data_IF_101703016801
#
_entry.id   IF_101703016801
#
_cell.length_a   1.000
_cell.length_b   1.000
_cell.length_c   1.000
_cell.angle_alpha   90.00
_cell.angle_beta   90.00
_cell.angle_gamma   90.00
#
_symmetry.space_group_name_H-M   'P 1'
#
loop_
_entity.id
_entity.type
_entity.pdbx_description
1 polymer ?
#
# COMPACT_ATOMS: atom_id res chain seq x y z
N UNK A 1 5.92 27.21 39.59
CA UNK A 1 5.54 26.06 39.81
C UNK A 1 4.50 24.96 39.39
N UNK A 2 3.91 24.84 38.39
CA UNK A 2 2.96 23.65 38.36
C UNK A 2 3.47 22.37 37.78
N UNK A 3 3.27 21.23 38.21
CA UNK A 3 3.70 19.77 37.56
C UNK A 3 2.91 19.51 36.71
N UNK A 4 2.87 19.06 35.84
CA UNK A 4 1.37 18.11 35.32
C UNK A 4 1.68 17.06 35.25
N UNK A 5 0.83 16.11 36.19
CA UNK A 5 1.06 14.52 35.94
C UNK A 5 0.51 14.70 34.59
N UNK A 6 1.23 12.79 34.15
CA UNK A 6 1.15 12.14 33.33
C UNK A 6 0.41 10.74 33.88
N UNK A 7 -0.58 10.47 33.11
CA UNK A 7 -1.32 9.16 33.71
C UNK A 7 -0.85 8.42 32.79
N UNK A 8 0.11 6.85 32.84
CA UNK A 8 0.56 6.02 32.73
C UNK A 8 -0.54 5.30 32.36
N UNK A 9 -1.15 4.46 31.40
CA UNK A 9 -2.25 3.24 31.34
C UNK A 9 -1.08 2.16 31.44
N UNK A 10 -1.36 1.01 32.33
CA UNK A 10 -0.32 -0.34 32.50
C UNK A 10 0.08 -1.02 31.37
N UNK A 11 1.28 -1.48 30.14
CA UNK A 11 1.17 -2.85 29.51
C UNK A 11 0.71 -3.77 30.14
N UNK A 12 -0.14 -4.17 28.82
CA UNK A 12 -0.77 -5.54 29.56
C UNK A 12 0.34 -6.86 29.22
N UNK A 13 0.00 -7.75 30.53
CA UNK A 13 0.88 -8.65 30.85
C UNK A 13 0.89 -9.60 29.83
N UNK A 14 1.80 -10.55 29.87
CA UNK A 14 2.00 -11.91 28.81
C UNK A 14 0.96 -12.67 29.03
N UNK A 15 0.68 -12.90 30.15
CA UNK A 15 -1.23 -13.50 30.64
C UNK A 15 -1.89 -13.06 29.87
N UNK A 16 -2.28 -11.60 29.45
CA UNK A 16 -3.37 -11.42 29.41
C UNK A 16 -3.41 -11.51 27.59
N UNK A 17 -1.82 -12.03 27.02
CA UNK A 17 -1.35 -11.81 25.13
C UNK A 17 -1.75 -13.40 25.47
N UNK A 18 -1.54 -14.39 26.03
CA UNK A 18 -1.77 -15.81 26.01
C UNK A 18 -3.34 -16.25 26.18
N UNK A 19 -4.13 -15.15 27.14
CA UNK A 19 -5.68 -15.17 27.35
C UNK A 19 -6.18 -14.82 25.90
N UNK A 20 -6.03 -13.54 25.12
CA UNK A 20 -6.13 -13.21 23.59
C UNK A 20 -5.89 -14.23 22.84
N UNK A 21 -5.08 -14.68 22.86
CA UNK A 21 -4.53 -15.98 21.69
C UNK A 21 -5.46 -16.97 21.44
N UNK A 22 -5.44 -17.43 23.14
CA UNK A 22 -6.68 -18.51 23.77
C UNK A 22 -8.49 -17.95 23.28
N UNK A 23 -8.67 -17.06 23.78
CA UNK A 23 -10.00 -16.35 23.19
C UNK A 23 -10.21 -15.81 21.75
N UNK A 24 -9.08 -15.95 20.63
CA UNK A 24 -9.10 -16.00 19.72
C UNK A 24 -9.31 -17.02 18.50
N UNK A 25 -8.98 -18.26 19.56
CA UNK A 25 -9.20 -19.47 19.02
C UNK A 25 -10.58 -19.61 19.39
N UNK A 26 -11.46 -20.04 20.69
CA UNK A 26 -12.39 -20.18 21.04
C UNK A 26 -13.54 -19.21 20.26
N UNK A 27 -12.70 -18.18 19.81
CA UNK A 27 -14.04 -17.34 19.23
C UNK A 27 -14.03 -17.45 17.60
N UNK A 28 -12.82 -18.58 17.03
CA UNK A 28 -12.98 -19.21 15.83
C UNK A 28 -14.07 -20.18 15.41
N UNK A 29 -14.74 -20.62 16.51
CA UNK A 29 -15.65 -21.72 16.46
C UNK A 29 -17.05 -21.68 16.42
N UNK A 30 -17.21 -19.50 16.66
CA UNK A 30 -18.69 -19.21 17.27
C UNK A 30 -19.48 -17.97 16.36
N UNK A 31 -18.49 -17.90 15.42
CA UNK A 31 -18.90 -17.23 14.69
C UNK A 31 -20.20 -16.00 14.52
N UNK A 32 -19.73 -14.88 15.46
CA UNK A 32 -20.68 -14.14 15.23
C UNK A 32 -20.12 -12.15 15.05
N UNK A 33 -20.18 -11.42 14.31
CA UNK A 33 -19.97 -10.18 14.00
C UNK A 33 -21.18 -9.34 14.15
N UNK A 34 -21.04 -7.73 14.91
CA UNK A 34 -22.04 -6.95 14.79
C UNK A 34 -21.28 -6.07 16.07
N UNK A 35 -21.62 -4.68 15.91
CA UNK A 35 -21.81 -3.33 14.69
C UNK A 35 -20.41 -2.64 14.61
N UNK A 36 -20.57 -1.31 13.85
CA UNK A 36 -21.16 -0.31 13.82
C UNK A 36 -20.71 0.38 13.09
N UNK A 37 -21.18 2.11 12.78
CA UNK A 37 -20.72 3.31 12.17
C UNK A 37 -21.43 4.54 12.63
N UNK A 38 -20.96 5.78 12.52
CA UNK A 38 -21.27 7.07 11.81
C UNK A 38 -20.81 8.58 12.55
N UNK A 39 -21.05 9.47 11.69
CA UNK A 39 -20.76 11.17 11.71
C UNK A 39 -19.75 11.54 11.35
N UNK A 40 -19.99 13.10 11.15
CA UNK A 40 -19.46 13.70 10.04
C UNK A 40 -19.57 14.90 9.86
N UNK A 41 -18.61 15.66 8.73
CA UNK A 41 -18.50 17.41 8.29
C UNK A 41 -17.92 18.10 9.06
N UNK A 42 -17.20 19.12 8.65
CA UNK A 42 -16.34 20.72 9.12
C UNK A 42 -16.48 21.85 8.04
N UNK A 43 -16.96 21.93 7.00
CA UNK A 43 -16.92 23.23 6.23
C UNK A 43 -15.64 23.80 5.69
N UNK A 44 -15.20 25.24 4.81
CA UNK A 44 -14.40 25.40 4.10
C UNK A 44 -13.86 26.35 3.73
N UNK A 45 -12.90 26.94 2.83
CA UNK A 45 -12.70 28.41 2.45
C UNK A 45 -11.93 28.25 1.17
N UNK A 46 -12.30 29.61 -0.05
CA UNK A 46 -11.59 29.68 -0.94
C UNK A 46 -10.16 30.71 -1.15
N UNK A 47 -9.32 30.33 -1.37
CA UNK A 47 -8.51 31.78 -2.16
C UNK A 47 -7.94 31.54 -3.54
N UNK A 48 -8.23 32.57 -4.32
CA UNK A 48 -7.17 31.92 -5.85
C UNK A 48 -6.28 33.26 -6.60
N UNK A 49 -5.45 33.08 -7.21
CA UNK A 49 -4.74 34.17 -7.95
C UNK A 49 -3.70 33.09 -9.21
N UNK A 50 -3.99 33.33 -10.12
CA UNK A 50 -3.38 33.77 -11.79
C UNK A 50 -1.91 33.11 -11.88
N UNK A 51 -1.95 32.04 -12.55
CA UNK A 51 -1.08 32.34 -13.98
C UNK A 51 0.07 31.42 -14.45
N UNK A 52 0.28 30.67 -15.56
CA UNK A 52 0.86 30.29 -16.30
C UNK A 52 0.53 28.98 -17.20
N UNK A 53 1.10 28.63 -18.46
CA UNK A 53 0.60 28.08 -19.90
C UNK A 53 -0.07 27.05 -19.70
N UNK A 54 -1.06 27.13 -20.85
CA UNK A 54 -1.63 25.78 -20.92
C UNK A 54 -0.95 24.67 -22.13
N UNK A 55 -1.39 23.33 -21.37
CA UNK A 55 -1.31 22.03 -22.19
C UNK A 55 -2.71 21.97 -21.90
N UNK A 56 -3.06 20.91 -23.01
CA UNK A 56 -4.56 20.49 -22.91
C UNK A 56 -5.01 19.97 -21.60
N UNK A 57 -5.46 20.51 -20.34
CA UNK A 57 -5.91 20.63 -19.62
C UNK A 57 -7.52 19.55 -19.21
N UNK A 58 -7.46 18.70 -19.42
CA UNK A 58 -8.37 18.03 -18.76
C UNK A 58 -8.81 18.25 -17.35
N UNK A 59 -9.16 19.22 -17.05
CA UNK A 59 -9.47 19.94 -15.79
C UNK A 59 -10.80 19.44 -15.51
N UNK A 60 -11.13 18.13 -14.56
CA UNK A 60 -12.70 18.04 -14.08
C UNK A 60 -12.99 18.52 -13.29
N UNK A 61 -14.14 19.69 -13.65
CA UNK A 61 -15.26 20.16 -12.73
C UNK A 61 -15.36 19.26 -11.53
N UNK A 62 -15.42 19.23 -10.44
CA UNK A 62 -16.02 18.40 -9.58
C UNK A 62 -16.88 18.94 -8.97
N UNK A 63 -18.42 18.32 -9.56
CA UNK A 63 -19.50 18.72 -8.67
C UNK A 63 -19.80 18.85 -7.26
N UNK A 64 -20.06 19.61 -6.86
CA UNK A 64 -20.59 19.81 -5.72
C UNK A 64 -21.94 18.90 -5.14
N UNK A 65 -21.84 17.76 -4.86
CA UNK A 65 -23.09 16.97 -5.41
C UNK A 65 -22.60 15.28 -5.25
N UNK A 66 -21.87 15.07 -4.74
CA UNK A 66 -21.27 13.63 -4.85
C UNK A 66 -19.64 13.47 -4.31
N UNK A 67 -19.80 12.92 -3.26
CA UNK A 67 -18.22 12.82 -2.48
C UNK A 67 -18.12 11.79 -3.41
N UNK A 68 -16.79 12.10 -4.46
CA UNK A 68 -15.83 11.17 -5.40
C UNK A 68 -14.60 9.85 -5.04
N UNK A 69 -15.56 8.91 -4.12
CA UNK A 69 -14.82 8.57 -3.53
C UNK A 69 -14.17 6.78 -3.34
N UNK A 70 -13.45 7.21 -4.87
CA UNK A 70 -12.98 6.76 -5.52
C UNK A 70 -11.39 7.11 -5.77
N UNK A 71 -10.08 6.21 -5.36
CA UNK A 71 -8.53 6.32 -4.94
C UNK A 71 -7.85 5.45 -6.04
N UNK A 72 -6.92 5.96 -6.52
CA UNK A 72 -5.96 5.08 -7.47
C UNK A 72 -5.15 5.27 -6.29
N UNK A 73 -4.39 3.67 -6.00
CA UNK A 73 -3.21 2.99 -5.20
C UNK A 73 -2.46 2.61 -5.90
N UNK A 74 -0.99 2.98 -5.86
CA UNK A 74 -0.21 2.88 -6.37
C UNK A 74 1.35 2.03 -5.84
N UNK A 75 1.66 0.87 -6.76
CA UNK A 75 2.42 -0.28 -5.54
C UNK A 75 3.89 -0.42 -6.44
N UNK A 76 4.72 0.19 -5.45
CA UNK A 76 6.45 0.31 -5.77
C UNK A 76 6.57 -0.98 -5.16
N UNK A 77 7.90 -1.11 -5.28
CA UNK A 77 8.99 -2.09 -4.49
C UNK A 77 10.25 -1.26 -4.45
N UNK A 78 11.26 -1.04 -5.42
CA UNK A 78 11.99 -0.64 -5.06
C UNK A 78 12.36 0.65 -6.19
N UNK A 79 13.98 1.61 -5.86
CA UNK A 79 13.90 2.83 -7.35
C UNK A 79 15.60 2.38 -7.23
N UNK A 80 15.81 2.39 -8.63
CA UNK A 80 17.30 2.58 -8.90
C UNK A 80 17.70 3.82 -10.05
N UNK A 81 19.02 3.83 -10.19
CA UNK A 81 19.58 4.44 -11.36
C UNK A 81 19.57 4.22 -13.03
N UNK A 82 19.56 3.44 -13.04
CA UNK A 82 19.03 2.80 -14.27
C UNK A 82 17.58 1.48 -14.46
N UNK A 83 17.45 1.46 -15.14
CA UNK A 83 15.99 0.48 -15.31
C UNK A 83 16.62 -0.57 -15.45
N UNK A 84 15.66 -1.58 -14.23
CA UNK A 84 16.23 -2.85 -13.92
C UNK A 84 17.53 -3.25 -12.49
N UNK A 85 17.91 -1.82 -12.79
CA UNK A 85 19.70 -2.18 -12.20
C UNK A 85 19.24 -1.73 -10.36
N UNK A 86 19.15 -2.53 -9.80
CA UNK A 86 18.89 -2.40 -8.23
C UNK A 86 19.31 -4.00 -7.35
N UNK A 87 20.17 -3.90 -6.86
CA UNK A 87 20.75 -5.16 -6.11
C UNK A 87 19.71 -5.40 -5.04
N UNK A 88 19.48 -6.84 -5.01
CA UNK A 88 18.65 -7.13 -4.11
C UNK A 88 17.43 -7.37 -3.87
N UNK A 89 16.65 -6.20 -5.81
CA UNK A 89 15.21 -6.19 -5.75
C UNK A 89 15.06 -6.79 -7.25
N UNK A 90 13.85 -7.32 -7.61
CA UNK A 90 13.25 -7.92 -8.62
C UNK A 90 13.41 -6.79 -10.10
N UNK A 91 14.21 -6.82 -10.85
CA UNK A 91 14.07 -5.93 -11.63
C UNK A 91 13.33 -5.53 -12.75
N UNK A 92 11.60 -5.85 -12.98
CA UNK A 92 10.63 -5.93 -13.57
C UNK A 92 9.57 -4.56 -12.40
N UNK A 93 10.19 -4.65 -11.53
CA UNK A 93 9.46 -3.42 -10.05
C UNK A 93 10.34 -2.71 -9.99
N UNK A 94 11.36 -2.82 -10.60
CA UNK A 94 12.43 -1.25 -10.15
C UNK A 94 12.04 -0.34 -10.78
N UNK A 95 11.63 0.68 -10.40
CA UNK A 95 11.76 2.08 -11.62
C UNK A 95 13.01 2.79 -11.31
N UNK A 96 12.94 3.92 -12.17
CA UNK A 96 14.34 5.20 -11.92
C UNK A 96 13.87 5.53 -11.29
N UNK A 97 15.01 6.31 -10.54
CA UNK A 97 14.60 8.09 -9.86
C UNK A 97 13.69 9.09 -10.81
N UNK A 98 14.40 8.81 -11.48
CA UNK A 98 13.18 9.72 -13.12
C UNK A 98 12.01 9.40 -13.07
N UNK A 99 11.70 8.38 -13.56
CA UNK A 99 10.60 7.82 -13.18
C UNK A 99 9.64 8.31 -12.33
N UNK A 100 10.55 8.04 -10.66
CA UNK A 100 10.05 7.95 -9.47
C UNK A 100 8.96 9.78 -9.42
N UNK A 101 10.01 10.16 -9.95
CA UNK A 101 10.06 12.07 -9.89
C UNK A 101 8.92 12.52 -10.57
N UNK A 102 8.97 12.01 -11.78
CA UNK A 102 7.67 12.50 -13.13
C UNK A 102 6.21 12.05 -12.53
N UNK A 103 5.92 10.36 -11.85
CA UNK A 103 5.10 10.19 -11.47
C UNK A 103 4.53 10.99 -10.26
N UNK A 104 5.76 11.63 -9.56
CA UNK A 104 5.06 12.74 -8.39
C UNK A 104 4.76 14.22 -9.17
N UNK A 105 5.57 14.66 -10.53
CA UNK A 105 5.16 15.41 -10.69
C UNK A 105 3.76 15.28 -11.62
N UNK A 106 3.50 14.01 -12.20
CA UNK A 106 2.35 14.19 -13.26
C UNK A 106 0.76 14.23 -11.72
N UNK A 107 1.19 13.43 -10.63
CA UNK A 107 0.10 13.56 -9.51
C UNK A 107 -0.16 15.24 -9.07
N UNK A 108 1.04 16.07 -9.09
CA UNK A 108 0.97 17.23 -8.45
C UNK A 108 0.34 18.12 -9.47
N UNK A 109 0.15 17.93 -11.19
CA UNK A 109 -0.61 18.21 -12.56
C UNK A 109 -1.99 17.76 -12.32
N UNK A 110 -2.53 16.96 -11.90
CA UNK A 110 -3.55 16.03 -12.00
C UNK A 110 -3.77 16.71 -10.87
N UNK A 111 -3.69 17.76 -9.66
CA UNK A 111 -4.24 18.42 -8.76
C UNK A 111 -4.45 17.14 -7.71
N UNK A 112 -3.64 16.05 -7.66
CA UNK A 112 -3.73 15.77 -6.44
C UNK A 112 -2.62 15.23 -5.68
N UNK A 113 -2.64 15.07 -4.33
CA UNK A 113 -1.83 15.07 -3.03
C UNK A 113 -1.47 13.51 -3.08
N UNK A 114 -0.27 13.13 -2.91
CA UNK A 114 0.94 11.85 -2.07
C UNK A 114 0.16 11.91 -0.92
N UNK A 115 -0.54 10.61 -0.54
CA UNK A 115 -1.24 10.08 0.64
C UNK A 115 -0.83 9.11 0.92
N UNK A 116 -0.75 8.53 2.10
CA UNK A 116 -0.59 7.07 2.70
C UNK A 116 -2.18 6.96 2.65
N UNK A 117 -2.57 5.35 2.10
CA UNK A 117 -3.81 4.57 2.58
C UNK A 117 -3.83 4.79 4.09
N UNK A 118 -3.29 4.94 5.23
CA UNK A 118 -3.28 4.97 6.76
C UNK A 118 -3.69 6.34 6.86
N UNK A 119 -3.50 7.25 6.34
CA UNK A 119 -3.93 8.82 6.47
C UNK A 119 -5.38 8.77 5.31
N UNK A 120 -5.58 7.86 4.82
CA UNK A 120 -6.65 8.03 3.46
C UNK A 120 -7.89 7.29 4.45
N UNK A 121 -7.72 6.63 5.24
CA UNK A 121 -8.72 5.87 5.85
C UNK A 121 -9.04 6.65 7.03
N UNK A 122 -7.82 7.26 8.16
CA UNK A 122 -7.86 8.46 8.89
C UNK A 122 -8.97 9.82 8.62
N UNK A 123 -8.46 10.39 7.60
CA UNK A 123 -9.17 11.45 7.01
C UNK A 123 -9.69 11.09 5.45
N UNK A 124 -11.39 10.50 5.72
CA UNK A 124 -12.17 10.52 4.67
C UNK A 124 -12.72 11.65 3.06
N UNK A 125 -12.04 12.60 3.61
CA UNK A 125 -12.55 13.95 3.14
C UNK A 125 -11.46 14.18 1.85
N UNK A 126 -9.90 13.71 2.72
CA UNK A 126 -9.03 14.08 1.29
C UNK A 126 -8.61 13.04 0.07
N UNK A 127 -9.50 11.72 0.44
CA UNK A 127 -10.04 10.44 -0.46
C UNK A 127 -9.64 11.29 -2.17
N UNK A 128 -10.82 12.59 -2.55
CA UNK A 128 -11.02 13.20 -3.65
C UNK A 128 -9.75 13.70 -4.38
N UNK A 129 -8.98 14.20 -3.26
CA UNK A 129 -8.13 15.34 -4.53
C UNK A 129 -6.54 14.15 -3.96
N UNK A 130 -6.53 13.13 -3.38
CA UNK A 130 -5.56 12.10 -3.28
C UNK A 130 -5.50 10.83 -4.43
N UNK A 131 -4.15 10.58 -4.43
CA UNK A 131 -3.31 9.30 -4.83
C UNK A 131 -2.84 8.46 -3.90
N UNK A 132 -3.28 7.20 -3.66
CA UNK A 132 -2.31 7.13 -2.74
C UNK A 132 -0.96 6.08 -3.15
N UNK A 133 0.13 6.32 -2.22
CA UNK A 133 1.62 5.76 -2.91
C UNK A 133 1.91 4.60 -1.65
N UNK A 134 2.14 3.29 -1.92
CA UNK A 134 2.92 2.23 -1.46
C UNK A 134 3.95 1.54 -1.96
N UNK A 135 4.88 0.73 -0.82
CA UNK A 135 5.89 0.45 -1.06
C UNK A 135 6.04 -1.43 -0.54
N UNK A 136 6.44 -1.97 -1.09
CA UNK A 136 6.98 -3.07 -0.30
C UNK A 136 8.08 -3.62 -0.37
N UNK A 137 8.20 -4.75 0.35
CA UNK A 137 9.72 -5.20 0.41
C UNK A 137 10.80 -4.80 1.24
N UNK A 138 10.25 -3.45 2.04
CA UNK A 138 11.35 -2.40 2.64
C UNK A 138 12.78 -2.72 2.26
N UNK A 139 12.68 -2.64 0.90
CA UNK A 139 14.24 -2.39 0.16
C UNK A 139 14.77 -0.57 0.58
N UNK A 140 16.28 -0.82 0.75
CA UNK A 140 16.85 0.55 0.95
C UNK A 140 16.52 1.60 0.42
N UNK A 141 16.49 1.62 -1.26
CA UNK A 141 15.92 2.79 -2.15
C UNK A 141 14.94 3.37 -1.76
N UNK A 142 13.83 3.00 -0.70
CA UNK A 142 12.83 3.39 -0.05
C UNK A 142 12.91 4.59 0.98
N UNK A 143 13.95 4.42 1.71
CA UNK A 143 14.54 5.86 2.10
C UNK A 143 14.62 7.04 1.12
N UNK A 144 15.37 7.24 0.59
CA UNK A 144 15.21 8.29 -1.22
C UNK A 144 14.05 8.23 -1.97
N UNK A 145 12.82 7.18 -1.35
CA UNK A 145 11.51 7.68 -2.05
C UNK A 145 10.59 8.58 -0.95
N UNK A 146 10.71 7.99 0.44
CA UNK A 146 10.42 8.69 1.44
C UNK A 146 10.61 9.90 1.44
N UNK A 147 12.08 10.42 1.25
CA UNK A 147 12.63 11.83 1.62
C UNK A 147 11.62 12.59 0.25
N UNK A 148 11.58 12.08 -0.96
CA UNK A 148 11.14 13.02 -2.16
C UNK A 148 9.63 13.07 -1.87
N UNK A 149 9.05 12.31 -1.39
CA UNK A 149 7.54 12.00 -0.97
C UNK A 149 7.54 13.11 0.35
N UNK A 150 8.28 13.40 1.00
CA UNK A 150 8.28 14.35 2.43
C UNK A 150 8.47 15.74 1.62
N UNK A 151 9.53 16.34 0.94
CA UNK A 151 9.63 17.19 -0.04
C UNK A 151 8.61 17.86 -0.79
N UNK A 152 7.65 16.84 -1.54
CA UNK A 152 6.81 17.22 -1.92
C UNK A 152 5.64 17.34 -0.89
N UNK A 153 5.74 17.27 0.14
CA UNK A 153 4.34 17.62 0.99
C UNK A 153 3.48 16.39 1.34
N UNK A 154 3.39 15.02 0.83
CA UNK A 154 3.21 14.21 0.90
C UNK A 154 3.54 13.01 1.75
N UNK A 155 2.50 12.08 2.21
CA UNK A 155 2.96 10.61 2.90
C UNK A 155 2.61 9.47 2.23
N UNK A 156 3.26 8.48 2.41
CA UNK A 156 3.19 6.96 1.61
C UNK A 156 3.23 5.68 2.37
N UNK A 157 2.81 4.40 2.31
CA UNK A 157 3.06 3.21 3.68
C UNK A 157 4.24 3.00 2.68
N UNK A 158 5.07 2.07 3.85
CA UNK A 158 6.06 1.50 3.52
C UNK A 158 5.38 0.18 4.27
N UNK A 159 5.49 -1.02 3.28
CA UNK A 159 5.53 -2.70 3.94
C UNK A 159 6.46 -3.27 4.16
N UNK A 160 6.79 -3.71 5.38
CA UNK A 160 8.05 -4.34 5.89
C UNK A 160 8.12 -5.43 6.25
N UNK A 161 9.12 -6.37 5.94
CA UNK A 161 9.31 -7.23 6.63
C UNK A 161 10.30 -7.38 7.59
N UNK A 162 9.96 -7.63 9.22
CA UNK A 162 10.91 -7.41 9.82
C UNK A 162 12.39 -8.25 10.04
N UNK A 163 12.11 -9.45 9.89
CA UNK A 163 13.16 -10.38 9.78
C UNK A 163 13.96 -10.32 8.27
N UNK A 164 13.67 -9.30 7.86
CA UNK A 164 14.52 -8.09 6.50
C UNK A 164 15.14 -7.18 6.99
N UNK A 165 14.53 -6.50 8.52
CA UNK A 165 15.26 -5.00 8.53
C UNK A 165 17.06 -5.29 8.47
N UNK A 166 17.88 -4.43 7.94
CA UNK A 166 19.05 -4.26 8.83
C UNK A 166 19.65 -5.48 7.84
N UNK A 167 19.25 -6.43 7.10
CA UNK A 167 19.90 -7.41 6.00
C UNK A 167 20.37 -6.53 4.88
N UNK A 168 21.25 -6.90 4.21
CA UNK A 168 21.70 -6.18 2.65
C UNK A 168 20.60 -6.09 2.19
N UNK A 169 20.68 -4.76 1.27
CA UNK A 169 19.42 -4.46 0.13
C UNK A 169 18.39 -3.80 1.32
N UNK A 170 18.46 -3.89 2.51
CA UNK A 170 17.36 -3.89 3.11
C UNK A 170 17.57 -2.61 3.76
N UNK A 171 16.12 -1.53 4.49
CA UNK A 171 16.48 -0.67 5.75
C UNK A 171 16.62 -1.22 6.59
N UNK A 172 17.40 -0.31 8.09
CA UNK A 172 17.68 -0.31 9.21
C UNK A 172 16.02 0.09 9.99
N UNK A 173 16.39 0.11 11.05
CA UNK A 173 15.05 0.45 11.88
C UNK A 173 15.68 1.95 12.19
N UNK A 174 16.35 2.23 12.44
CA UNK A 174 17.30 3.83 11.84
C UNK A 174 16.11 4.69 10.82
N UNK A 175 16.51 3.91 9.94
CA UNK A 175 16.16 4.31 8.63
C UNK A 175 14.34 4.24 8.14
N UNK A 176 13.93 3.35 8.56
CA UNK A 176 12.56 3.16 9.25
C UNK A 176 11.63 4.50 10.45
N UNK A 177 12.34 4.74 11.25
CA UNK A 177 12.01 5.48 12.25
C UNK A 177 12.05 6.75 11.83
N UNK A 178 13.24 7.33 11.25
CA UNK A 178 13.39 9.01 10.35
C UNK A 178 12.53 9.20 9.12
N UNK A 179 12.03 7.92 8.17
CA UNK A 179 11.37 7.52 7.75
C UNK A 179 9.46 7.87 8.40
N UNK A 180 9.19 7.48 9.50
CA UNK A 180 8.37 7.71 10.39
C UNK A 180 8.22 8.87 10.48
N UNK A 181 9.38 9.42 11.51
CA UNK A 181 9.32 10.89 12.03
C UNK A 181 9.34 11.82 10.52
N UNK A 182 9.88 11.77 9.54
CA UNK A 182 9.05 12.70 8.56
C UNK A 182 8.25 12.09 7.44
N UNK A 183 7.06 11.45 8.47
CA UNK A 183 5.45 11.62 7.99
C UNK A 183 4.93 10.26 6.98
N UNK A 184 6.32 9.40 7.08
CA UNK A 184 5.60 8.17 6.29
C UNK A 184 4.93 7.34 7.29
N UNK A 185 3.68 6.54 7.05
CA UNK A 185 3.50 5.31 7.41
C UNK A 185 4.40 3.98 7.07
N UNK A 186 4.74 3.35 8.23
CA UNK A 186 5.29 2.46 8.51
C UNK A 186 4.34 0.75 8.49
N UNK A 187 4.29 0.04 7.76
CA UNK A 187 3.29 -0.70 7.79
C UNK A 187 3.91 -2.70 7.74
N UNK A 188 2.70 -3.55 7.82
CA UNK A 188 3.35 -4.90 7.93
C UNK A 188 3.76 -5.92 6.59
N UNK A 189 4.20 -6.35 5.49
CA UNK A 189 4.08 -7.23 4.57
C UNK A 189 4.29 -8.18 5.06
N UNK A 190 4.02 -8.65 6.20
CA UNK A 190 4.14 -10.11 6.98
C UNK A 190 5.83 -10.43 7.64
N UNK A 191 6.24 -11.30 8.72
CA UNK A 191 7.58 -11.22 8.86
C UNK A 191 8.69 -11.79 8.55
N UNK A 192 8.19 -12.39 7.20
CA UNK A 192 9.83 -13.49 6.51
C UNK A 192 9.54 -13.39 5.29
N UNK A 193 8.06 -12.54 4.57
CA UNK A 193 7.81 -12.81 3.18
C UNK A 193 7.53 -14.29 2.09
N UNK A 194 7.35 -14.97 3.45
CA UNK A 194 6.19 -15.76 2.94
C UNK A 194 5.41 -16.06 2.29
N UNK A 195 4.59 -16.72 1.16
CA UNK A 195 3.34 -16.69 0.36
C UNK A 195 2.45 -17.44 1.24
N UNK A 196 1.64 -16.44 1.94
CA UNK A 196 0.78 -17.06 2.87
C UNK A 196 -0.29 -18.24 2.38
N UNK A 197 -0.10 -18.55 1.08
CA UNK A 197 -1.17 -19.75 0.62
C UNK A 197 -0.25 -21.13 0.50
N UNK A 198 1.09 -21.12 1.04
CA UNK A 198 1.67 -21.90 1.48
C UNK A 198 2.74 -22.21 2.33
N UNK A 199 1.24 -21.97 3.48
CA UNK A 199 2.01 -22.06 4.85
C UNK A 199 0.58 -22.56 5.36
N UNK A 200 0.37 -23.00 6.76
CA UNK A 200 -0.49 -23.26 7.36
C UNK A 200 -1.28 -22.43 8.09
N UNK A 201 -2.84 -23.05 8.77
CA UNK A 201 -3.34 -21.84 9.41
C UNK A 201 -2.55 -20.79 10.49
N UNK A 202 -1.37 -21.58 11.22
CA UNK A 202 -1.03 -21.21 12.31
C UNK A 202 0.48 -20.51 12.00
N UNK A 203 1.02 -20.50 11.09
CA UNK A 203 2.00 -20.06 10.63
C UNK A 203 1.67 -18.34 9.85
N UNK A 204 0.37 -18.64 9.29
CA UNK A 204 -0.06 -17.16 8.63
C UNK A 204 -0.46 -16.25 9.69
N UNK A 205 -1.07 -16.77 11.16
CA UNK A 205 -1.49 -15.79 12.32
C UNK A 205 0.08 -15.58 13.08
N UNK A 206 1.05 -16.35 12.77
CA UNK A 206 2.31 -16.17 13.50
C UNK A 206 2.99 -15.10 12.43
N UNK A 207 2.49 -15.35 11.05
CA UNK A 207 3.22 -13.88 10.05
C UNK A 207 2.76 -12.83 10.26
N UNK A 208 1.41 -12.78 10.68
CA UNK A 208 0.84 -11.46 10.68
C UNK A 208 1.03 -10.58 12.29
N UNK A 209 1.11 -11.46 12.95
CA UNK A 209 0.53 -11.18 14.47
C UNK A 209 2.52 -10.40 14.61
N UNK A 210 3.59 -11.73 14.67
CA UNK A 210 4.73 -11.36 15.16
C UNK A 210 5.22 -9.84 14.15
N UNK A 211 4.94 -9.59 12.83
CA UNK A 211 5.34 -8.61 11.91
C UNK A 211 5.03 -7.26 12.67
N UNK A 212 3.51 -7.27 12.84
CA UNK A 212 2.85 -6.34 13.67
C UNK A 212 3.51 -6.24 15.09
N UNK A 213 3.81 -6.59 15.52
CA UNK A 213 4.26 -6.36 16.78
C UNK A 213 5.89 -5.88 16.84
N UNK A 214 6.35 -6.78 15.69
CA UNK A 214 8.06 -6.07 15.76
C UNK A 214 8.00 -4.58 15.46
N UNK A 215 7.16 -4.29 14.57
CA UNK A 215 7.22 -3.09 14.10
C UNK A 215 6.58 -2.21 15.27
N UNK A 216 5.47 -2.52 15.59
CA UNK A 216 4.78 -1.73 16.68
C UNK A 216 6.38 -1.41 17.78
N UNK A 217 6.53 -2.72 18.07
CA UNK A 217 8.08 -2.91 19.61
C UNK A 217 9.16 -1.84 19.23
N UNK A 218 9.20 -1.51 18.03
CA UNK A 218 10.78 -0.93 17.43
C UNK A 218 10.13 0.64 17.11
N UNK A 219 9.16 0.91 16.65
CA UNK A 219 8.50 2.09 16.41
C UNK A 219 7.98 2.76 17.05
N UNK A 220 6.92 2.29 18.18
CA UNK A 220 5.80 3.12 19.12
C UNK A 220 4.78 3.77 18.26
N UNK A 221 4.28 2.94 17.04
CA UNK A 221 3.34 3.68 16.25
C UNK A 221 2.73 2.68 15.73
N UNK A 222 1.84 2.60 15.85
CA UNK A 222 0.21 1.62 15.30
C UNK A 222 0.29 1.05 14.02
N UNK A 223 0.44 -0.24 13.61
CA UNK A 223 0.45 -0.88 12.33
C UNK A 223 -1.55 -1.44 12.14
N UNK A 224 -1.73 -0.48 11.04
CA UNK A 224 -3.02 -1.09 11.32
C UNK A 224 -3.03 -1.34 9.61
N UNK A 225 -2.50 -1.52 8.88
CA UNK A 225 -2.20 -2.11 7.01
C UNK A 225 -1.54 -3.51 6.95
N UNK A 226 -2.07 -4.25 6.33
CA UNK A 226 -1.34 -5.51 5.78
C UNK A 226 -1.11 -5.49 4.35
N UNK A 227 0.14 -5.71 3.86
CA UNK A 227 0.03 -5.98 2.28
C UNK A 227 0.81 -7.91 2.25
N UNK A 228 -0.19 -8.74 1.59
CA UNK A 228 0.51 -10.27 1.49
C UNK A 228 1.38 -10.19 0.47
N UNK A 229 2.62 -10.78 1.21
CA UNK A 229 3.64 -11.12 0.20
C UNK A 229 3.32 -11.69 -1.40
N UNK A 230 3.96 -11.20 -2.50
CA UNK A 230 3.46 -11.57 -3.81
C UNK A 230 1.66 -11.71 -4.50
N UNK A 231 1.23 -10.99 -3.56
CA UNK A 231 -0.31 -10.80 -3.49
C UNK A 231 -1.06 -12.55 -3.36
N UNK A 232 -0.47 -13.02 -2.53
CA UNK A 232 -0.85 -14.84 -2.41
C UNK A 232 -1.32 -14.90 -1.24
N UNK A 233 -2.88 -15.45 -0.89
CA UNK A 233 -3.54 -15.19 0.10
C UNK A 233 -4.40 -16.47 0.76
N UNK A 234 -4.18 -16.71 1.35
CA UNK A 234 -5.35 -18.04 2.36
C UNK A 234 -6.88 -17.18 1.87
N UNK A 235 -8.26 -17.75 1.77
CA UNK A 235 -9.26 -17.66 1.83
C UNK A 235 -9.91 -16.27 2.88
N UNK A 236 -9.07 -17.20 4.00
CA UNK A 236 -9.44 -16.66 5.57
C UNK A 236 -8.52 -15.78 6.11
N UNK A 237 -7.71 -15.04 5.07
CA UNK A 237 -6.47 -14.13 5.46
C UNK A 237 -7.38 -12.36 6.01
N UNK A 238 -8.56 -12.46 5.66
CA UNK A 238 -9.58 -11.47 6.30
C UNK A 238 -9.88 -11.34 7.58
N UNK A 239 -10.08 -12.44 7.88
CA UNK A 239 -10.63 -12.75 9.15
C UNK A 239 -9.41 -12.94 10.25
N UNK A 240 -8.40 -13.17 9.87
CA UNK A 240 -6.86 -13.47 10.63
C UNK A 240 -6.43 -12.41 10.80
N UNK A 241 -6.97 -11.45 9.55
CA UNK A 241 -5.87 -9.59 9.75
C UNK A 241 -7.12 -8.89 10.88
N UNK A 242 -8.08 -9.40 11.02
CA UNK A 242 -8.88 -8.36 11.59
C UNK A 242 -8.95 -9.15 13.04
N UNK A 243 -8.60 -10.27 13.25
CA UNK A 243 -8.25 -10.71 14.79
C UNK A 243 -6.72 -10.51 15.12
N UNK A 244 -6.37 -10.51 14.33
CA UNK A 244 -4.45 -9.85 14.45
C UNK A 244 -4.51 -8.02 14.57
N UNK A 245 -5.61 -7.03 14.31
CA UNK A 245 -5.87 -5.66 14.83
C UNK A 245 -5.66 -5.04 13.83
N UNK A 246 -5.90 -5.31 11.94
CA UNK A 246 -5.57 -4.74 11.17
C UNK A 246 -6.73 -4.31 10.14
N UNK A 247 -6.84 -3.06 9.88
CA UNK A 247 -8.08 -2.51 9.40
C UNK A 247 -8.69 -2.50 7.82
N UNK A 248 -7.44 -3.08 7.11
CA UNK A 248 -7.43 -2.71 6.14
C UNK A 248 -5.72 -3.97 5.72
N UNK A 249 -6.35 -4.58 4.03
CA UNK A 249 -5.74 -5.23 3.37
C UNK A 249 -5.28 -4.43 2.37
N UNK A 250 -4.07 -4.06 2.22
CA UNK A 250 -3.47 -4.01 0.24
C UNK A 250 -3.09 -5.13 -0.29
N UNK A 251 -3.93 -5.39 -0.83
CA UNK A 251 -3.91 -6.77 -1.91
C UNK A 251 -3.33 -6.61 -3.53
N UNK A 252 -2.59 -7.24 -3.76
CA UNK A 252 -2.29 -7.26 -5.30
C UNK A 252 -3.69 -7.11 -6.75
N UNK A 253 -4.69 -7.35 -5.98
CA UNK A 253 -5.70 -6.94 -7.02
C UNK A 253 -6.36 -5.68 -7.77
N UNK A 254 -5.97 -5.86 -9.29
CA UNK A 254 -5.52 -4.78 -9.81
C UNK A 254 -7.33 -4.18 -10.10
N UNK A 255 -6.93 -2.23 -9.99
CA UNK A 255 -7.86 -1.94 -9.56
C UNK A 255 -7.91 -0.61 -9.05
N UNK A 256 -9.00 0.26 -8.92
CA UNK A 256 -9.15 1.53 -8.17
C UNK A 256 -9.64 1.16 -6.68
N UNK A 257 -9.40 1.70 -5.59
CA UNK A 257 -9.87 1.83 -4.18
C UNK A 257 -11.72 2.26 -4.47
N UNK A 258 -12.67 1.75 -4.52
CA UNK A 258 -13.98 2.28 -4.05
C UNK A 258 -14.31 2.45 -2.86
N UNK A 259 -13.69 3.40 -1.78
CA UNK A 259 -14.06 3.68 -0.42
C UNK A 259 -15.31 3.38 0.21
N UNK A 260 -16.52 3.05 -0.52
CA UNK A 260 -17.55 2.89 -0.46
C UNK A 260 -18.13 1.17 0.07
N UNK A 261 -17.06 0.35 -0.85
CA UNK A 261 -17.35 -1.29 -0.58
C UNK A 261 -16.39 -1.75 0.96
N UNK A 262 -16.25 -0.93 1.65
CA UNK A 262 -15.63 -1.12 2.99
C UNK A 262 -14.45 -0.31 3.10
N UNK A 263 -13.11 -0.80 4.26
CA UNK A 263 -11.74 -0.02 4.11
C UNK A 263 -10.90 -1.87 3.64
N UNK A 264 -11.66 -2.67 3.92
CA UNK A 264 -11.14 -3.85 4.08
C UNK A 264 -9.94 -4.56 2.58
N UNK A 265 -10.14 -4.55 1.83
CA UNK A 265 -9.61 -4.62 0.79
C UNK A 265 -9.36 -3.52 -0.35
N UNK A 266 -8.02 -3.00 -0.54
CA UNK A 266 -7.59 -2.09 -1.18
C UNK A 266 -6.70 -2.62 -1.99
N UNK A 267 -7.37 -2.40 -3.34
CA UNK A 267 -6.77 -2.91 -4.80
C UNK A 267 -5.82 -1.92 -4.99
N UNK A 268 -4.52 -2.61 -5.47
CA UNK A 268 -3.43 -1.72 -6.40
C UNK A 268 -2.95 -1.71 -7.25
N UNK A 269 -2.62 -0.82 -8.41
CA UNK A 269 -1.91 -0.52 -9.64
C UNK A 269 -0.57 -1.03 -9.45
N UNK A 270 0.22 -2.37 -9.82
CA UNK A 270 1.38 -2.58 -9.78
C UNK A 270 2.10 -1.26 -10.38
N UNK A 271 3.54 -0.51 -10.29
CA UNK A 271 4.18 0.30 -10.97
C UNK A 271 5.32 -0.28 -11.69
N UNK A 272 5.64 -0.74 -12.87
CA UNK A 272 6.36 -1.19 -13.33
C UNK A 272 7.60 -0.76 -13.84
N UNK A 273 8.76 -0.82 -14.02
CA UNK A 273 10.09 -0.75 -14.56
C UNK A 273 9.13 -0.18 -16.09
N UNK A 274 8.19 -0.52 -16.90
CA UNK A 274 8.06 -0.17 -18.08
C UNK A 274 6.52 0.09 -18.18
N UNK A 275 6.14 0.81 -16.71
CA UNK A 275 4.86 1.63 -16.65
C UNK A 275 5.36 2.83 -17.63
N UNK A 276 4.69 3.47 -18.57
CA UNK A 276 5.09 4.89 -19.25
C UNK A 276 4.05 6.22 -18.04
N UNK A 277 4.75 7.08 -18.27
CA UNK A 277 4.09 8.75 -17.90
C UNK A 277 2.39 8.89 -18.33
N UNK A 278 2.80 8.48 -19.69
CA UNK A 278 1.20 8.52 -20.26
C UNK A 278 0.17 7.62 -19.63
N UNK A 279 0.60 6.41 -19.51
CA UNK A 279 -0.10 5.12 -18.74
C UNK A 279 -0.01 5.38 -17.18
N UNK A 280 0.47 5.77 -16.45
CA UNK A 280 0.30 6.62 -15.18
C UNK A 280 -0.85 7.82 -15.18
N UNK A 281 -0.62 8.46 -16.02
CA UNK A 281 -1.23 9.55 -15.99
C UNK A 281 -3.18 9.08 -16.47
N UNK A 282 -3.28 8.52 -17.26
CA UNK A 282 -4.25 7.26 -17.60
C UNK A 282 -4.92 6.55 -16.26
N UNK A 283 -3.84 6.34 -15.10
CA UNK A 283 -4.42 5.46 -14.09
C UNK A 283 -5.03 6.83 -13.13
N UNK A 284 -3.74 8.23 -12.66
CA UNK A 284 -4.57 9.01 -12.12
C UNK A 284 -6.17 9.55 -12.73
N UNK A 285 -5.99 9.75 -14.05
CA UNK A 285 -7.63 10.20 -14.31
C UNK A 285 -8.78 9.43 -14.32
N UNK A 286 -8.46 8.00 -13.94
CA UNK A 286 -9.59 7.11 -13.53
C UNK A 286 -9.76 6.31 -14.91
N UNK A 287 -8.77 5.75 -16.20
CA UNK A 287 -9.40 5.91 -17.35
C UNK A 287 -10.17 4.70 -16.66
N UNK A 288 -11.43 3.97 -17.25
CA UNK A 288 -11.63 3.44 -17.10
C UNK A 288 -11.71 2.09 -18.08
N UNK A 289 -11.08 2.25 -19.71
CA UNK A 289 -10.55 0.92 -20.47
C UNK A 289 -9.47 0.53 -20.23
N UNK A 290 -8.95 1.44 -19.49
CA UNK A 290 -7.24 0.99 -19.05
C UNK A 290 -7.10 0.14 -17.81
N UNK A 291 -7.86 0.63 -16.86
CA UNK A 291 -7.91 0.28 -15.64
C UNK A 291 -9.17 -1.58 -15.79
N UNK A 292 -10.17 -1.40 -16.71
CA UNK A 292 -11.26 -2.68 -16.97
C UNK A 292 -9.97 -3.50 -17.78
N UNK A 293 -9.34 -3.01 -18.95
CA UNK A 293 -8.63 -3.74 -19.94
C UNK A 293 -7.81 -4.44 -18.65
N UNK A 294 -6.82 -4.02 -17.85
CA UNK A 294 -5.86 -4.46 -17.03
C UNK A 294 -6.52 -5.42 -16.52
N UNK A 295 -7.55 -5.46 -15.37
CA UNK A 295 -8.17 -6.65 -14.79
C UNK A 295 -8.76 -7.52 -15.72
N UNK A 296 -8.90 -7.70 -16.95
CA UNK A 296 -9.10 -8.76 -17.98
C UNK A 296 -7.99 -9.51 -18.27
N UNK A 297 -6.89 -8.87 -18.63
CA UNK A 297 -5.31 -9.18 -18.29
C UNK A 297 -4.98 -10.37 -16.98
N UNK A 298 -5.76 -9.38 -16.17
CA UNK A 298 -4.71 -9.86 -14.86
C UNK A 298 -5.92 -11.45 -14.05
N UNK A 299 -6.90 -11.30 -14.55
CA UNK A 299 -7.83 -12.27 -14.41
C UNK A 299 -7.47 -13.73 -15.12
N UNK A 300 -6.95 -13.45 -16.69
CA UNK A 300 -6.58 -14.26 -17.54
C UNK A 300 -5.24 -14.98 -17.49
N UNK A 301 -4.42 -13.58 -16.88
CA UNK A 301 -3.07 -14.94 -16.36
C UNK A 301 -3.13 -14.81 -14.90
N UNK A 302 -4.44 -14.97 -13.96
CA UNK A 302 -4.65 -15.48 -12.83
C UNK A 302 -5.19 -16.88 -13.00
N UNK A 303 -6.29 -16.69 -13.93
CA UNK A 303 -6.95 -18.04 -14.47
C UNK A 303 -5.59 -19.56 -14.79
N UNK A 304 -4.76 -18.99 -15.53
CA UNK A 304 -3.62 -20.00 -16.39
C UNK A 304 -2.56 -19.94 -15.10
N UNK A 305 -2.37 -19.62 -14.26
CA UNK A 305 -1.79 -19.76 -13.02
C UNK A 305 -2.48 -20.46 -12.14
N UNK A 306 -3.67 -20.72 -12.24
CA UNK A 306 -4.47 -21.90 -11.20
C UNK A 306 -4.09 -23.14 -12.31
N UNK A 307 -4.25 -23.11 -13.22
CA UNK A 307 -4.35 -24.22 -14.39
C UNK A 307 -2.64 -24.95 -14.75
N UNK A 308 -2.03 -23.67 -14.37
CA UNK A 308 -0.54 -24.35 -14.66
C UNK A 308 0.84 -24.43 -13.88
N UNK A 309 0.09 -24.06 -12.61
CA UNK A 309 0.77 -24.12 -11.41
C UNK A 309 2.31 -23.16 -11.01
N UNK A 310 2.34 -22.93 -9.89
CA UNK A 310 3.63 -21.54 -9.13
C UNK A 310 4.86 -21.63 -9.71
N UNK A 311 5.65 -22.69 -10.58
CA UNK A 311 6.88 -23.07 -10.99
C UNK A 311 6.92 -22.76 -12.69
N UNK A 312 5.75 -23.04 -12.97
CA UNK A 312 5.22 -22.75 -14.93
C UNK A 312 4.97 -21.41 -15.08
N UNK A 313 4.18 -20.93 -14.34
CA UNK A 313 3.50 -19.44 -14.04
C UNK A 313 4.58 -18.26 -14.15
N UNK A 314 5.66 -18.62 -13.45
CA UNK A 314 6.74 -17.93 -13.32
C UNK A 314 7.29 -17.54 -14.50
N UNK A 315 8.07 -18.22 -15.40
CA UNK A 315 8.28 -18.54 -16.96
C UNK A 315 7.12 -17.98 -18.11
N UNK A 316 6.09 -18.38 -17.57
CA UNK A 316 4.97 -17.45 -18.64
C UNK A 316 4.46 -16.27 -18.65
N UNK A 317 4.72 -15.55 -17.16
CA UNK A 317 4.58 -14.42 -16.98
C UNK A 317 5.39 -13.10 -17.36
N UNK A 318 6.95 -14.11 -17.48
CA UNK A 318 8.09 -13.03 -17.87
C UNK A 318 8.17 -12.86 -19.36
N UNK A 319 7.16 -14.12 -20.07
CA UNK A 319 7.03 -13.88 -21.73
C UNK A 319 6.37 -12.84 -21.87
N UNK A 320 4.84 -12.90 -21.68
CA UNK A 320 4.30 -11.88 -21.60
C UNK A 320 4.20 -10.77 -21.48
N UNK A 321 4.94 -10.37 -20.42
CA UNK A 321 5.58 -9.07 -19.52
C UNK A 321 6.58 -8.19 -20.15
N UNK A 322 6.98 -9.14 -21.79
CA UNK A 322 8.00 -9.22 -22.42
C UNK A 322 7.39 -8.46 -24.04
N UNK A 323 5.81 -9.02 -24.32
CA UNK A 323 4.95 -8.48 -25.72
C UNK A 323 4.78 -7.62 -25.74
N UNK A 324 4.55 -6.48 -24.45
CA UNK A 324 3.83 -5.32 -24.34
C UNK A 324 5.07 -3.76 -24.76
N UNK A 325 6.42 -4.43 -24.90
CA UNK A 325 7.51 -3.68 -25.91
C UNK A 325 7.11 -3.83 -27.48
N UNK A 326 6.78 -3.16 -27.79
CA UNK A 326 6.97 -2.43 -29.27
C UNK A 326 7.83 -2.48 -29.49
N UNK A 327 8.53 -2.75 -30.70
CA UNK A 327 10.29 -2.81 -31.68
C UNK A 327 9.96 -1.35 -32.02
N UNK A 328 11.23 -1.17 -31.41
CA UNK A 328 12.02 0.26 -31.75
C UNK A 328 12.13 0.18 -33.33
N UNK A 329 11.97 0.96 -33.87
CA UNK A 329 12.53 1.26 -35.38
C UNK A 329 13.54 1.27 -36.03
#
# INVERSE_FOLDING_TARGET
MITRQVVEEPALSGSDLEAARHSALVSLEKGDLSTASDLVAGRSNDFAAKGRPAFPLYRREVPAGNMNSTVTVLMYHAMGNKRGECAGAEAHYTVTSRQFDSHLALAAQAGLRVRSVAQLLAAPADRAASVALTFDDGHGSNGPAAERIARAGGSADFFINPSRVGKPHNLGWSDLRSMADAGMSIQSHGQDHCYLNELSPAEVVAQLVDSKKAIEDHLGRPVTLFAPPGGRVTPNLRVVAARAGYAAVCSSRVGLWHTREGPWDVPRLAVLQSTSDAQLARWLGHDWWEITNRRACYLILASAKRLLGNHRYGRLRVRLLRSDAQPAP
#
